data_IF_769475058370
#
_entry.id   IF_769475058370
#
_cell.length_a   1.000
_cell.length_b   1.000
_cell.length_c   1.000
_cell.angle_alpha   90.00
_cell.angle_beta   90.00
_cell.angle_gamma   90.00
#
_symmetry.space_group_name_H-M   'P 1'
#
loop_
_entity.id
_entity.type
_entity.pdbx_description
1 polymer ?
#
# COMPACT_ATOMS: atom_id res chain seq x y z
N UNK A 1 -17.39 -14.82 6.46
CA UNK A 1 -18.45 -13.61 6.65
C UNK A 1 -17.33 -12.58 6.69
N UNK A 2 -16.65 -11.60 5.71
CA UNK A 2 -15.74 -10.30 5.69
C UNK A 2 -15.91 -9.71 7.32
N UNK A 3 -14.85 -9.47 7.56
CA UNK A 3 -14.74 -8.76 9.08
C UNK A 3 -14.35 -7.13 8.90
N UNK A 4 -14.36 -6.21 9.73
CA UNK A 4 -13.92 -4.88 9.72
C UNK A 4 -13.67 -4.26 11.01
N UNK A 5 -12.84 -3.60 10.82
CA UNK A 5 -12.09 -2.21 11.77
C UNK A 5 -13.21 -1.17 11.48
N UNK A 6 -13.29 -0.52 13.03
CA UNK A 6 -13.66 0.69 12.94
C UNK A 6 -12.91 1.79 13.38
N UNK A 7 -11.15 1.48 13.95
CA UNK A 7 -10.32 2.04 14.96
C UNK A 7 -9.32 2.05 14.07
N UNK A 8 -8.10 2.47 13.78
CA UNK A 8 -6.88 1.78 13.80
C UNK A 8 -5.98 1.28 14.16
N UNK A 9 -6.22 1.30 16.02
CA UNK A 9 -5.62 1.07 16.72
C UNK A 9 -5.17 -0.40 16.58
N UNK A 10 -6.44 -1.20 16.46
CA UNK A 10 -5.76 -3.09 16.53
C UNK A 10 -5.17 -3.47 15.54
N UNK A 11 -4.66 -2.66 14.28
CA UNK A 11 -3.83 -2.82 13.11
C UNK A 11 -2.86 -2.34 13.19
N UNK A 12 -2.38 -1.04 13.48
CA UNK A 12 -1.46 -0.48 14.00
C UNK A 12 -0.53 -1.22 15.16
N UNK A 13 -1.23 -1.25 16.49
CA UNK A 13 -0.67 -2.50 16.95
C UNK A 13 0.33 -4.31 16.62
N UNK A 14 -0.40 -4.64 15.57
CA UNK A 14 -0.28 -5.41 15.02
C UNK A 14 0.66 -5.46 13.68
N UNK A 15 0.56 -3.86 12.84
CA UNK A 15 1.76 -3.95 12.14
C UNK A 15 3.13 -3.46 12.65
N UNK A 16 2.79 -2.96 13.84
CA UNK A 16 4.54 -2.95 14.65
C UNK A 16 4.87 -4.07 15.23
N UNK A 17 4.42 -5.28 15.86
CA UNK A 17 4.86 -6.61 15.96
C UNK A 17 5.11 -7.48 14.95
N UNK A 18 4.65 -7.26 13.75
CA UNK A 18 5.36 -7.37 12.14
C UNK A 18 6.29 -7.29 11.91
N UNK A 19 6.36 -5.88 12.46
CA UNK A 19 7.87 -5.17 11.97
C UNK A 19 8.65 -5.45 12.99
N UNK A 20 8.75 -5.69 14.29
CA UNK A 20 9.70 -6.59 14.87
C UNK A 20 9.98 -7.84 14.95
N UNK A 21 8.81 -8.96 14.43
CA UNK A 21 8.57 -9.79 13.57
C UNK A 21 9.90 -10.41 12.90
N UNK A 22 9.72 -9.43 11.81
CA UNK A 22 10.08 -9.20 10.38
C UNK A 22 11.73 -8.94 10.86
N UNK A 23 12.00 -8.17 11.79
CA UNK A 23 13.30 -7.44 11.76
C UNK A 23 13.90 -8.38 12.80
N UNK A 24 13.55 -9.06 13.59
CA UNK A 24 14.35 -10.45 15.12
C UNK A 24 14.76 -11.73 13.37
N UNK A 25 13.32 -11.69 12.43
CA UNK A 25 14.07 -13.12 11.93
C UNK A 25 15.20 -12.61 10.25
N UNK A 26 15.18 -11.15 10.39
CA UNK A 26 16.21 -10.68 9.45
C UNK A 26 15.24 -10.97 7.83
N UNK A 27 14.04 -10.72 7.83
CA UNK A 27 13.22 -11.34 6.53
C UNK A 27 13.02 -9.69 5.63
N UNK A 28 13.18 -9.71 4.10
CA UNK A 28 12.46 -8.91 3.90
C UNK A 28 11.04 -8.75 3.35
N UNK A 29 10.34 -7.57 3.16
CA UNK A 29 8.90 -8.03 2.59
C UNK A 29 9.05 -9.02 1.17
N UNK A 30 9.87 -8.74 0.19
CA UNK A 30 9.82 -9.89 -0.99
C UNK A 30 9.40 -11.06 -0.16
N UNK A 31 10.72 -11.67 0.64
CA UNK A 31 10.81 -12.52 1.02
C UNK A 31 9.32 -13.22 2.26
N UNK A 32 8.82 -12.50 2.73
CA UNK A 32 7.21 -12.71 3.38
C UNK A 32 5.82 -12.70 2.65
N UNK A 33 6.20 -11.94 1.28
CA UNK A 33 5.44 -12.72 0.13
C UNK A 33 5.31 -13.67 -0.79
N UNK A 34 6.22 -14.56 -0.70
CA UNK A 34 6.73 -15.61 -1.30
C UNK A 34 5.66 -16.34 -1.17
N UNK A 35 4.69 -17.38 -2.29
CA UNK A 35 3.86 -18.14 -1.89
C UNK A 35 2.78 -17.64 -1.63
N UNK A 36 2.76 -16.09 -1.05
CA UNK A 36 1.25 -15.60 -0.91
C UNK A 36 0.01 -15.56 -2.52
N UNK A 37 0.80 -15.96 -3.35
CA UNK A 37 0.28 -15.11 -5.25
C UNK A 37 -0.33 -14.02 -5.04
N UNK A 38 0.56 -12.68 -4.25
CA UNK A 38 0.20 -11.74 -4.39
C UNK A 38 1.20 -11.21 -4.83
N UNK A 39 1.03 -9.39 -4.97
CA UNK A 39 2.48 -8.59 -5.37
C UNK A 39 2.91 -7.84 -4.12
N UNK A 40 4.04 -7.98 -3.95
CA UNK A 40 4.80 -7.43 -2.74
C UNK A 40 4.13 -6.20 -2.08
N UNK A 41 3.95 -5.17 -3.11
CA UNK A 41 3.50 -3.73 -2.89
C UNK A 41 1.59 -3.93 -1.91
N UNK A 42 1.15 -4.73 -2.60
CA UNK A 42 -0.31 -5.56 -1.55
C UNK A 42 -0.02 -5.77 -0.37
N UNK A 43 0.57 -6.78 -0.03
CA UNK A 43 1.22 -7.58 0.85
C UNK A 43 1.57 -6.84 2.20
N UNK A 44 2.59 -6.10 1.15
CA UNK A 44 3.40 -5.23 2.78
C UNK A 44 2.15 -3.68 3.00
N UNK A 45 1.62 -3.68 1.90
CA UNK A 45 0.45 -2.59 2.59
C UNK A 45 -0.46 -3.64 3.45
N UNK A 46 -1.10 -4.94 3.30
CA UNK A 46 -1.54 -5.21 4.37
C UNK A 46 -0.66 -5.71 5.31
N UNK A 47 0.56 -6.40 5.57
CA UNK A 47 1.29 -5.71 6.54
C UNK A 47 1.55 -4.55 7.77
N UNK A 48 0.97 -3.51 7.00
CA UNK A 48 1.02 -2.35 7.79
C UNK A 48 -0.28 -1.44 7.72
N UNK A 49 -1.18 -2.61 7.72
CA UNK A 49 -2.36 -2.33 8.36
C UNK A 49 -3.27 -1.72 7.22
N UNK A 50 -3.45 -1.46 5.89
CA UNK A 50 -4.12 -0.42 4.95
C UNK A 50 -4.34 -1.56 3.76
N UNK A 51 -4.58 -2.74 3.86
CA UNK A 51 -5.54 -3.94 3.20
C UNK A 51 -5.75 -5.53 4.22
N UNK A 52 -6.84 -5.81 3.89
CA UNK A 52 -6.94 -7.52 4.17
C UNK A 52 -6.56 -8.18 3.71
N UNK A 53 -5.41 -9.18 4.21
CA UNK A 53 -5.75 -10.74 3.31
C UNK A 53 -6.24 -11.74 2.91
N UNK A 54 -6.52 -12.03 1.96
CA UNK A 54 -7.36 -13.62 1.99
C UNK A 54 -7.03 -14.69 2.59
N UNK A 55 -7.41 -15.39 3.45
CA UNK A 55 -7.28 -16.18 4.72
C UNK A 55 -6.00 -17.61 4.21
N UNK A 56 -5.47 -17.93 3.08
CA UNK A 56 -4.88 -18.17 2.78
C UNK A 56 -3.32 -17.82 2.78
N UNK A 57 -3.20 -16.38 2.38
CA UNK A 57 -2.21 -15.51 2.12
C UNK A 57 -1.82 -14.90 3.71
N UNK A 58 -2.86 -14.90 4.61
CA UNK A 58 -2.89 -14.48 6.02
C UNK A 58 -2.30 -15.79 6.97
N UNK A 59 -2.35 -16.93 6.21
CA UNK A 59 -1.74 -18.18 6.88
C UNK A 59 -0.37 -18.29 6.44
N UNK A 60 0.18 -17.99 5.41
CA UNK A 60 1.41 -18.10 5.03
C UNK A 60 2.25 -16.82 5.51
N UNK A 61 1.97 -15.49 5.40
CA UNK A 61 2.57 -14.50 6.41
C UNK A 61 2.84 -14.37 7.76
N UNK A 62 1.58 -15.08 8.18
CA UNK A 62 1.73 -15.56 9.68
C UNK A 62 2.51 -16.81 10.29
N UNK A 63 2.67 -17.73 9.08
CA UNK A 63 4.07 -18.69 9.55
C UNK A 63 4.74 -18.26 9.43
N UNK A 64 5.29 -17.39 8.30
CA UNK A 64 7.08 -17.03 8.17
C UNK A 64 7.49 -15.79 9.75
N UNK A 65 6.22 -15.07 10.21
CA UNK A 65 6.53 -14.17 11.14
C UNK A 65 6.12 -14.46 12.75
N UNK A 66 5.71 -16.43 12.24
CA UNK A 66 5.28 -16.37 13.73
C UNK A 66 4.07 -15.38 14.27
N UNK A 67 3.31 -15.56 13.90
CA UNK A 67 2.23 -15.00 14.27
C UNK A 67 0.93 -16.22 14.88
N UNK A 68 0.28 -15.37 15.83
CA UNK A 68 -0.99 -16.20 16.58
C UNK A 68 -2.26 -16.12 15.46
N UNK A 69 -2.97 -17.21 16.29
CA UNK A 69 -4.15 -17.22 15.21
C UNK A 69 -4.78 -15.73 15.26
N UNK A 70 -5.34 -14.99 16.78
CA UNK A 70 -5.98 -13.32 16.56
C UNK A 70 -5.20 -12.85 15.81
N UNK A 71 -3.70 -12.37 15.49
CA UNK A 71 -3.13 -11.75 14.37
C UNK A 71 -3.45 -11.93 13.28
N UNK A 72 -3.31 -13.51 13.04
CA UNK A 72 -3.84 -13.96 11.48
C UNK A 72 -5.13 -13.64 11.32
N UNK A 73 -6.05 -13.84 12.19
CA UNK A 73 -7.61 -13.25 11.80
C UNK A 73 -7.71 -11.79 11.83
N UNK A 74 -6.61 -11.08 12.51
CA UNK A 74 -6.90 -9.67 12.29
C UNK A 74 -6.48 -9.40 10.93
N UNK A 75 -5.74 -10.14 10.88
CA UNK A 75 -5.34 -9.92 8.94
C UNK A 75 -5.78 -9.72 7.88
N UNK A 76 -6.92 -10.34 8.02
CA UNK A 76 -7.68 -10.39 7.72
C UNK A 76 -9.05 -9.77 7.22
N UNK A 77 -9.02 -8.75 8.60
CA UNK A 77 -9.91 -7.89 8.51
C UNK A 77 -9.66 -6.79 7.62
N UNK A 78 -10.90 -5.92 6.93
CA UNK A 78 -10.53 -4.31 6.43
C UNK A 78 -10.35 -3.74 7.82
N UNK A 79 -9.26 -3.44 6.54
CA UNK A 79 -8.95 -1.98 8.08
C UNK A 79 -9.36 -0.62 8.05
N UNK A 80 -9.33 0.11 9.07
CA UNK A 80 -9.42 1.49 8.83
C UNK A 80 -8.68 2.22 8.33
N UNK A 81 -8.65 2.54 6.48
CA UNK A 81 -7.04 2.77 6.11
C UNK A 81 -6.76 4.17 6.26
N UNK A 82 -5.44 4.87 6.18
CA UNK A 82 -4.76 5.87 6.47
C UNK A 82 -3.27 6.29 7.60
N UNK A 83 -2.29 6.01 6.30
CA UNK A 83 -1.03 5.70 7.04
C UNK A 83 -0.52 6.52 7.55
N UNK A 84 -0.61 7.70 7.54
CA UNK A 84 -0.38 9.22 7.68
C UNK A 84 -1.16 10.52 8.70
N UNK A 85 -0.70 10.11 10.00
CA UNK A 85 -1.51 10.69 10.99
C UNK A 85 -1.14 12.16 10.74
N UNK A 86 -2.52 12.80 10.66
CA UNK A 86 -2.84 14.53 10.36
C UNK A 86 -2.95 14.82 9.24
N UNK A 87 -2.71 13.44 8.02
CA UNK A 87 -2.02 13.98 6.78
C UNK A 87 -1.61 14.25 5.83
N UNK A 88 -0.34 15.51 6.69
CA UNK A 88 0.76 15.28 6.02
C UNK A 88 1.65 14.78 6.90
N UNK A 89 3.05 14.40 6.12
CA UNK A 89 3.40 13.17 6.49
C UNK A 89 4.93 14.11 6.61
N UNK A 90 5.98 14.04 7.95
CA UNK A 90 6.78 14.22 8.45
C UNK A 90 8.06 13.45 8.22
N UNK A 91 8.13 12.59 8.07
CA UNK A 91 9.59 11.34 7.54
C UNK A 91 9.67 11.79 6.06
N UNK A 92 11.16 12.15 5.57
CA UNK A 92 11.76 12.50 4.68
C UNK A 92 10.93 11.97 3.21
N UNK A 93 11.24 10.31 3.46
CA UNK A 93 10.81 8.85 2.63
C UNK A 93 9.29 9.77 1.41
N UNK A 94 8.34 9.65 2.69
CA UNK A 94 6.65 9.59 2.69
C UNK A 94 6.83 11.07 1.89
N UNK A 95 7.41 11.99 2.51
CA UNK A 95 6.94 13.15 2.46
C UNK A 95 7.71 14.09 0.57
N UNK A 96 8.36 13.22 0.02
CA UNK A 96 8.66 13.68 -1.42
C UNK A 96 7.50 12.98 -2.24
N UNK A 97 6.95 11.97 -1.92
CA UNK A 97 5.53 11.88 -2.71
C UNK A 97 4.39 13.05 -2.52
N UNK A 98 4.28 13.48 -1.03
CA UNK A 98 3.69 14.17 -0.92
C UNK A 98 3.61 15.65 -1.84
N UNK A 99 5.22 15.96 -1.92
CA UNK A 99 5.68 16.90 -2.72
C UNK A 99 5.34 16.97 -4.23
N UNK A 100 5.41 16.21 -4.52
CA UNK A 100 5.24 15.40 -6.02
C UNK A 100 3.71 15.77 -6.37
N UNK A 101 2.67 15.30 -5.39
CA UNK A 101 1.19 16.16 -5.72
C UNK A 101 1.22 17.58 -5.54
N UNK A 102 2.05 18.18 -4.43
CA UNK A 102 1.74 19.41 -4.37
C UNK A 102 2.49 20.06 -5.69
N UNK A 103 3.51 19.60 -6.51
CA UNK A 103 4.29 20.79 -7.33
C UNK A 103 3.14 19.96 -9.00
N UNK A 104 2.77 18.67 -9.09
CA UNK A 104 2.20 18.23 -10.54
C UNK A 104 0.76 18.16 -10.50
N UNK A 105 -0.04 17.92 -9.28
CA UNK A 105 -1.45 17.78 -8.58
C UNK A 105 -2.24 18.58 -10.01
N UNK A 106 -2.15 20.10 -10.30
CA UNK A 106 -2.79 20.60 -11.10
C UNK A 106 -2.51 20.03 -12.52
N UNK A 107 -1.57 19.73 -13.12
CA UNK A 107 -0.85 19.41 -13.98
C UNK A 107 -1.36 17.67 -14.20
N UNK A 108 -1.24 17.09 -13.33
CA UNK A 108 -2.18 15.57 -13.37
C UNK A 108 -3.76 16.09 -13.73
N UNK A 109 -4.08 16.93 -12.92
CA UNK A 109 -6.11 17.37 -13.27
C UNK A 109 -5.89 17.89 -14.21
N UNK A 110 -5.28 18.60 -15.65
CA UNK A 110 -5.45 19.31 -16.43
C UNK A 110 -5.27 17.98 -17.74
N UNK A 111 -3.88 17.34 -17.73
CA UNK A 111 -4.25 16.00 -18.81
C UNK A 111 -4.47 14.83 -18.49
N UNK A 112 -5.09 14.77 -17.17
CA UNK A 112 -6.33 13.80 -17.36
C UNK A 112 -7.56 14.12 -17.95
N UNK A 113 -7.80 15.37 -17.33
CA UNK A 113 -9.14 15.86 -18.54
C UNK A 113 -8.69 15.89 -19.91
N UNK A 114 -7.95 16.56 -20.21
CA UNK A 114 -7.57 16.33 -21.78
C UNK A 114 -7.56 14.64 -22.39
N UNK A 115 -6.94 14.07 -21.87
CA UNK A 115 -6.56 12.90 -22.59
C UNK A 115 -7.98 11.61 -21.79
N UNK A 116 -8.76 11.81 -20.92
CA UNK A 116 -9.77 10.88 -20.84
C UNK A 116 -11.27 11.61 -21.14
N UNK A 117 -11.71 13.25 -20.16
CA UNK A 117 -12.20 13.79 -20.00
C UNK A 117 -12.45 13.84 -18.60
N UNK A 118 -13.83 14.77 -18.21
CA UNK A 118 -14.12 14.90 -17.15
C UNK A 118 -14.65 13.66 -16.20
N UNK A 119 -13.92 13.86 -14.78
CA UNK A 119 -14.11 12.44 -14.17
C UNK A 119 -12.48 11.96 -13.20
N UNK A 120 -12.24 10.99 -12.85
CA UNK A 120 -11.29 10.44 -12.13
C UNK A 120 -10.28 9.50 -12.85
N UNK A 121 -9.09 9.47 -12.15
CA UNK A 121 -8.41 7.71 -11.94
C UNK A 121 -8.42 7.29 -10.79
N UNK A 122 -9.25 6.26 -10.68
CA UNK A 122 -9.69 5.52 -9.68
C UNK A 122 -8.30 5.12 -8.64
N UNK A 123 -8.81 5.20 -7.06
CA UNK A 123 -8.00 4.98 -6.51
C UNK A 123 -8.33 3.72 -6.00
N UNK A 124 -9.35 2.96 -6.38
CA UNK A 124 -9.84 1.61 -5.48
C UNK A 124 -9.77 0.46 -6.74
N UNK A 125 -9.60 1.09 -7.88
CA UNK A 125 -9.57 -0.19 -9.25
C UNK A 125 -8.35 0.26 -9.54
N UNK A 126 -7.41 0.37 -8.56
CA UNK A 126 -6.33 0.75 -8.70
C UNK A 126 -4.94 -0.76 -8.48
N UNK A 127 -3.91 0.06 -8.79
CA UNK A 127 -2.76 -0.92 -8.73
C UNK A 127 -1.40 -0.14 -8.36
N UNK A 128 -0.41 -0.42 -7.76
CA UNK A 128 0.93 0.39 -7.90
C UNK A 128 1.82 -0.73 -7.90
N UNK A 129 2.69 -0.37 -8.78
CA UNK A 129 4.32 -1.23 -8.30
C UNK A 129 5.66 -0.02 -8.33
N UNK A 130 6.54 -0.65 -7.40
CA UNK A 130 8.44 0.23 -7.40
C UNK A 130 8.92 -0.42 -8.24
N UNK A 131 9.83 -0.14 -9.21
CA UNK A 131 10.70 -0.82 -9.44
C UNK A 131 12.65 0.15 -9.26
N UNK A 132 13.50 -0.66 -8.97
CA UNK A 132 14.45 0.19 -9.09
C UNK A 132 15.51 0.04 -10.46
N UNK A 133 16.42 1.03 -10.76
CA UNK A 133 16.33 0.86 -12.27
C UNK A 133 17.82 2.00 -12.26
N UNK A 134 18.67 1.24 -12.90
CA UNK A 134 20.26 2.19 -13.31
C UNK A 134 20.24 3.18 -13.14
N UNK A 135 20.47 4.52 -13.08
CA UNK A 135 20.77 5.61 -13.32
C UNK A 135 22.20 5.62 -14.44
N UNK A 136 21.89 6.29 -15.63
CA UNK A 136 22.79 6.65 -16.66
C UNK A 136 23.64 7.58 -15.85
N UNK A 137 23.92 8.24 -15.11
CA UNK A 137 24.53 8.94 -14.76
C UNK A 137 25.02 8.76 -13.18
N UNK A 138 24.95 7.72 -13.62
CA UNK A 138 25.60 7.02 -11.81
C UNK A 138 24.42 6.70 -10.98
N UNK A 139 24.45 5.49 -10.14
CA UNK A 139 23.45 5.46 -9.29
C UNK A 139 22.25 4.68 -9.31
N UNK A 140 21.42 5.51 -8.78
CA UNK A 140 19.75 4.28 -8.85
C UNK A 140 18.69 5.07 -8.72
N UNK A 141 17.64 4.70 -9.79
CA UNK A 141 16.35 5.63 -9.73
C UNK A 141 15.20 4.26 -8.95
N UNK A 142 13.85 5.09 -8.76
CA UNK A 142 13.16 4.42 -8.34
C UNK A 142 11.96 4.94 -9.57
N UNK A 143 11.33 3.36 -10.30
CA UNK A 143 10.17 3.98 -11.42
C UNK A 143 9.09 3.67 -10.27
N UNK A 144 8.12 4.77 -9.84
CA UNK A 144 6.63 4.56 -9.23
C UNK A 144 5.89 4.21 -10.61
N UNK A 145 4.70 3.17 -10.80
CA UNK A 145 3.80 3.05 -11.53
C UNK A 145 2.77 3.26 -10.69
N UNK A 146 1.70 4.23 -10.89
CA UNK A 146 0.07 4.34 -10.71
C UNK A 146 -0.89 3.79 -11.97
N UNK A 147 -1.51 2.79 -12.01
CA UNK A 147 -2.48 2.58 -12.68
C UNK A 147 -3.37 2.36 -12.04
N UNK A 148 -4.74 3.13 -12.55
CA UNK A 148 -5.95 3.45 -12.12
C UNK A 148 -6.71 3.33 -13.19
N UNK A 149 -8.26 2.97 -13.26
CA UNK A 149 -9.34 2.65 -13.99
C UNK A 149 -9.31 4.39 -13.94
N UNK A 150 -9.61 4.85 -15.30
CA UNK A 150 -10.55 5.97 -15.59
C UNK A 150 -12.25 6.17 -15.41
N UNK A 151 -12.82 6.66 -14.19
CA UNK A 151 -14.24 6.78 -14.36
C UNK A 151 -14.74 8.29 -14.49
N UNK A 152 -16.03 8.28 -15.63
CA UNK A 152 -16.33 9.48 -16.35
C UNK A 152 -17.22 10.07 -15.58
N UNK A 153 -16.84 11.78 -15.55
CA UNK A 153 -18.12 12.33 -14.88
C UNK A 153 -19.07 12.88 -16.05
N UNK A 154 -20.74 12.66 -15.97
CA UNK A 154 -21.35 12.51 -17.29
C UNK A 154 -22.85 13.39 -16.69
N UNK A 155 -23.06 14.52 -17.28
CA UNK A 155 -24.39 15.16 -16.93
C UNK A 155 -25.64 14.02 -16.81
N UNK A 156 -26.57 14.15 -16.08
CA UNK A 156 -27.81 13.53 -15.60
C UNK A 156 -28.69 14.37 -15.80
#
# INVERSE_FOLDING_TARGET
MTQSQHSQSPREALAERIVEAKTRKNLTFEQINEGTGLSVAFTTAALLGQHPLPADAARVVAAKLDLDDDAQRLLQTIPVRGSIPGGVPTDPTIYRFYEIVQVYGSTLKALIHEQFGDGIVSAINFKLDIKKVDDPEGGSRAVITLDGKYLPTKPF
#
